data_IF_697462447953
#
_entry.id   IF_697462447953
#
_cell.length_a   1.000
_cell.length_b   1.000
_cell.length_c   1.000
_cell.angle_alpha   90.00
_cell.angle_beta   90.00
_cell.angle_gamma   90.00
#
_symmetry.space_group_name_H-M   'P 1'
#
loop_
_entity.id
_entity.type
_entity.pdbx_description
1 polymer ?
#
# COMPACT_ATOMS: atom_id res chain seq x y z
N UNK A 1 -7.90 -20.64 -17.81
CA UNK A 1 -8.00 -19.19 -17.98
C UNK A 1 -6.84 -18.38 -17.17
N UNK A 2 -6.53 -16.90 -18.50
CA UNK A 2 -5.85 -15.88 -18.12
C UNK A 2 -6.63 -15.31 -16.93
N UNK A 3 -5.94 -14.77 -15.56
CA UNK A 3 -6.84 -13.74 -14.64
C UNK A 3 -7.15 -12.23 -15.83
N UNK A 4 -6.49 -11.74 -16.11
CA UNK A 4 -6.33 -10.69 -17.38
C UNK A 4 -6.18 -10.98 -18.75
N UNK A 5 -6.77 -10.37 -19.54
CA UNK A 5 -6.41 -10.54 -21.08
C UNK A 5 -5.55 -9.48 -21.82
N UNK A 6 -4.31 -9.71 -22.36
CA UNK A 6 -3.68 -9.13 -22.97
C UNK A 6 -4.07 -6.86 -23.54
N UNK A 7 -5.55 -7.31 -24.32
CA UNK A 7 -6.44 -6.45 -24.11
C UNK A 7 -6.40 -5.55 -23.08
N UNK A 8 -7.40 -5.90 -22.24
CA UNK A 8 -7.39 -5.36 -20.90
C UNK A 8 -5.84 -4.62 -20.14
N UNK A 9 -4.62 -5.91 -19.94
CA UNK A 9 -3.50 -4.75 -20.07
C UNK A 9 -2.71 -3.51 -20.54
N UNK A 10 -3.31 -3.44 -21.99
CA UNK A 10 -3.19 -2.33 -22.41
C UNK A 10 -3.93 -1.41 -22.85
N UNK A 11 -5.21 -1.25 -22.34
CA UNK A 11 -5.79 -0.06 -22.31
C UNK A 11 -5.21 0.30 -20.38
N UNK A 12 -5.21 -0.46 -19.60
CA UNK A 12 -4.54 -0.34 -18.17
C UNK A 12 -3.03 0.43 -18.53
N UNK A 13 -2.72 0.61 -19.66
CA UNK A 13 -1.64 1.07 -19.75
C UNK A 13 0.04 0.22 -19.11
N UNK A 14 -0.08 -0.67 -18.96
CA UNK A 14 0.27 -1.79 -18.37
C UNK A 14 2.06 -2.10 -18.68
N UNK A 15 1.71 -1.82 -20.15
CA UNK A 15 2.62 -1.96 -20.71
C UNK A 15 4.25 -0.88 -20.88
N UNK A 16 3.53 0.37 -20.15
CA UNK A 16 4.25 1.19 -20.40
C UNK A 16 5.34 1.38 -19.18
N UNK A 17 6.84 1.23 -19.07
CA UNK A 17 7.81 1.48 -17.69
C UNK A 17 8.28 2.71 -17.73
N UNK A 18 9.62 2.58 -17.55
CA UNK A 18 10.35 3.57 -16.84
C UNK A 18 11.03 4.36 -18.02
N UNK A 19 11.43 5.53 -17.94
CA UNK A 19 12.14 5.99 -19.17
C UNK A 19 13.47 5.82 -19.20
N UNK A 20 13.90 5.94 -20.41
CA UNK A 20 15.28 4.88 -20.57
C UNK A 20 16.54 5.47 -19.40
N UNK A 21 16.83 6.27 -19.38
CA UNK A 21 17.63 6.77 -17.93
C UNK A 21 17.01 6.67 -17.08
N UNK A 22 15.92 6.03 -17.15
CA UNK A 22 15.64 6.04 -15.33
C UNK A 22 15.66 4.01 -15.07
N UNK A 23 16.12 3.37 -15.84
CA UNK A 23 15.43 2.07 -15.58
C UNK A 23 16.87 0.90 -15.50
N UNK A 24 16.25 -0.11 -14.92
CA UNK A 24 17.03 -0.76 -13.67
C UNK A 24 17.63 -2.17 -14.70
N UNK A 25 18.65 -1.92 -14.87
CA UNK A 25 19.23 -3.24 -16.05
C UNK A 25 18.72 -4.43 -15.57
N UNK A 26 18.25 -4.97 -13.91
CA UNK A 26 17.67 -6.21 -13.52
C UNK A 26 16.30 -6.41 -14.52
N UNK A 27 15.83 -5.51 -14.51
CA UNK A 27 14.32 -5.56 -15.75
C UNK A 27 14.30 -5.80 -17.14
N UNK A 28 16.03 -5.92 -17.47
CA UNK A 28 15.93 -6.24 -18.95
C UNK A 28 15.36 -7.26 -19.32
N UNK A 29 15.20 -8.42 -18.46
CA UNK A 29 14.45 -9.98 -19.02
C UNK A 29 13.16 -9.58 -19.50
N UNK A 30 12.41 -8.20 -18.61
CA UNK A 30 11.26 -8.16 -18.97
C UNK A 30 10.58 -6.98 -20.05
N UNK A 31 11.76 -6.10 -20.46
CA UNK A 31 11.60 -5.05 -21.34
C UNK A 31 11.27 -6.01 -22.73
N UNK A 32 10.09 -5.56 -23.60
CA UNK A 32 10.20 -5.76 -25.18
C UNK A 32 11.24 -4.94 -25.83
N UNK A 33 10.81 -3.67 -25.78
CA UNK A 33 11.83 -2.52 -26.70
C UNK A 33 11.57 -1.67 -25.60
N UNK A 34 12.40 -0.22 -26.27
CA UNK A 34 12.32 1.48 -26.19
C UNK A 34 11.80 1.83 -27.18
N UNK A 35 10.62 2.93 -27.09
CA UNK A 35 10.46 3.30 -27.99
C UNK A 35 10.25 4.97 -27.14
N UNK A 36 10.14 5.96 -28.30
CA UNK A 36 10.14 7.32 -27.91
C UNK A 36 10.37 8.29 -26.22
N UNK A 37 12.09 6.84 -26.09
CA UNK A 37 12.76 7.17 -25.00
C UNK A 37 12.26 6.70 -23.56
N UNK A 38 11.26 5.41 -23.49
CA UNK A 38 9.94 4.99 -22.53
C UNK A 38 10.57 3.38 -23.11
N UNK A 39 10.82 2.77 -22.03
CA UNK A 39 10.70 1.28 -21.90
C UNK A 39 9.70 0.86 -22.25
N UNK A 40 9.22 -0.04 -23.57
CA UNK A 40 7.77 -0.85 -23.28
C UNK A 40 7.88 -2.03 -22.35
N UNK A 41 6.88 -2.95 -21.56
CA UNK A 41 7.18 -3.88 -20.93
C UNK A 41 6.54 -4.81 -21.49
N UNK A 42 6.98 -6.61 -21.71
CA UNK A 42 6.81 -7.35 -22.36
C UNK A 42 5.15 -8.12 -21.80
N UNK A 43 4.13 -7.62 -22.16
CA UNK A 43 3.30 -8.44 -21.45
C UNK A 43 2.55 -9.76 -21.59
N UNK A 44 3.33 -10.55 -22.51
CA UNK A 44 3.35 -11.75 -21.95
C UNK A 44 3.81 -12.62 -20.99
N UNK A 45 5.31 -11.99 -20.70
CA UNK A 45 6.18 -12.33 -19.78
C UNK A 45 4.78 -11.74 -18.56
N UNK A 46 4.54 -10.41 -18.70
CA UNK A 46 3.74 -9.85 -17.44
C UNK A 46 2.45 -11.23 -17.61
N UNK A 47 1.66 -11.20 -18.00
CA UNK A 47 0.28 -12.23 -18.10
C UNK A 47 0.70 -13.35 -16.98
N UNK A 48 2.01 -14.28 -17.74
CA UNK A 48 2.60 -15.43 -17.01
C UNK A 48 3.39 -14.81 -15.20
N UNK A 49 3.38 -14.08 -15.60
CA UNK A 49 3.52 -13.37 -13.83
C UNK A 49 2.59 -13.51 -12.98
N UNK A 50 1.54 -13.15 -13.64
CA UNK A 50 0.45 -12.64 -13.19
C UNK A 50 -0.16 -13.55 -12.93
N UNK A 51 -0.75 -14.96 -13.51
CA UNK A 51 -0.75 -16.02 -13.17
C UNK A 51 -0.52 -16.71 -12.28
N UNK A 52 0.67 -16.28 -12.27
CA UNK A 52 1.52 -17.11 -11.01
C UNK A 52 0.99 -16.47 -9.76
N UNK A 53 1.35 -14.88 -9.75
CA UNK A 53 1.08 -14.65 -8.67
C UNK A 53 -0.23 -14.82 -8.27
N UNK A 54 -1.21 -14.79 -8.88
CA UNK A 54 -2.71 -15.28 -8.37
C UNK A 54 -2.84 -16.89 -8.04
N UNK A 55 -2.29 -18.07 -8.75
CA UNK A 55 -2.42 -18.90 -8.13
C UNK A 55 -1.80 -19.20 -6.79
N UNK A 56 -0.74 -18.05 -6.56
CA UNK A 56 0.17 -18.44 -5.08
C UNK A 56 -0.69 -17.76 -3.98
N UNK A 57 -1.49 -16.35 -4.05
CA UNK A 57 -2.59 -15.82 -3.44
C UNK A 57 -3.27 -16.61 -3.18
N UNK A 58 -4.01 -17.42 -4.15
CA UNK A 58 -5.21 -18.05 -3.83
C UNK A 58 -5.21 -19.30 -2.79
N UNK A 59 -3.66 -19.81 -2.99
CA UNK A 59 -3.12 -20.73 -2.45
C UNK A 59 -3.26 -20.01 -1.33
N UNK A 60 -2.84 -19.36 -0.65
CA UNK A 60 -2.30 -18.61 0.53
C UNK A 60 -3.63 -18.27 1.48
N UNK A 61 -4.92 -17.43 0.92
CA UNK A 61 -6.28 -17.05 1.20
C UNK A 61 -6.62 -18.33 1.14
N UNK A 62 -6.61 -19.33 0.59
CA UNK A 62 -7.33 -20.71 1.41
C UNK A 62 -6.65 -21.25 2.43
N UNK A 63 -5.36 -20.96 2.78
CA UNK A 63 -4.72 -21.40 4.09
C UNK A 63 -4.93 -20.44 4.70
N UNK A 64 -5.95 -19.53 5.22
CA UNK A 64 -6.60 -18.68 6.12
C UNK A 64 -5.11 -17.15 6.60
N UNK A 65 -4.35 -17.59 5.62
CA UNK A 65 -3.15 -16.23 5.67
C UNK A 65 -3.93 -14.91 5.44
N UNK A 66 -3.19 -14.19 6.10
CA UNK A 66 -3.60 -12.92 6.30
C UNK A 66 -3.07 -12.09 5.21
N UNK A 67 -3.06 -11.01 4.38
CA UNK A 67 -2.99 -10.03 3.80
C UNK A 67 -2.60 -8.66 3.81
N UNK A 68 -1.79 -8.34 3.49
CA UNK A 68 -1.71 -6.75 4.14
C UNK A 68 -1.07 -5.85 2.83
N UNK A 69 -2.09 -5.12 2.18
CA UNK A 69 -1.53 -3.99 0.68
C UNK A 69 -1.18 -2.90 1.32
N UNK A 70 -0.54 -3.24 0.07
CA UNK A 70 1.07 -1.79 0.63
C UNK A 70 0.76 -1.02 -1.27
N UNK A 71 0.03 0.34 -1.09
CA UNK A 71 0.33 1.24 -2.32
C UNK A 71 0.17 2.58 -1.70
N UNK A 72 1.63 2.97 -1.65
CA UNK A 72 1.49 4.36 -1.05
C UNK A 72 1.59 5.53 -2.36
N UNK A 73 1.43 4.90 -3.22
CA UNK A 73 2.25 5.95 -4.39
C UNK A 73 0.67 6.30 -4.52
N UNK A 74 0.62 7.53 -5.32
CA UNK A 74 -0.85 8.86 -5.37
C UNK A 74 -1.34 7.52 -6.24
N UNK A 75 -0.95 7.27 -7.24
CA UNK A 75 -1.70 6.65 -8.34
C UNK A 75 -2.41 5.10 -7.79
N UNK A 76 -1.89 4.68 -6.83
CA UNK A 76 -2.46 3.56 -6.34
C UNK A 76 -2.89 3.48 -4.90
N UNK A 77 -2.60 4.42 -4.45
CA UNK A 77 -3.66 4.83 -3.28
C UNK A 77 -4.90 4.48 -2.85
N UNK A 78 -5.82 5.26 -3.51
CA UNK A 78 -7.43 5.19 -3.69
C UNK A 78 -7.58 3.34 -4.13
N UNK A 79 -7.32 2.90 -5.56
CA UNK A 79 -7.26 1.50 -5.86
C UNK A 79 -6.90 0.80 -4.33
N UNK A 80 -6.39 0.90 -4.22
CA UNK A 80 -5.67 -0.95 -3.15
C UNK A 80 -6.34 -0.28 -1.89
N UNK A 81 -6.78 0.71 -1.06
CA UNK A 81 -7.62 1.38 -0.08
C UNK A 81 -9.38 0.24 -0.55
N UNK A 82 -9.83 0.28 -1.99
CA UNK A 82 -11.04 -0.11 -2.26
C UNK A 82 -11.02 -1.61 -2.35
N UNK A 83 -10.00 -2.36 -2.99
CA UNK A 83 -9.85 -3.33 -3.20
C UNK A 83 -9.27 -4.30 -1.82
N UNK A 84 -8.53 -3.35 -0.89
CA UNK A 84 -8.24 -4.00 0.02
C UNK A 84 -9.92 -3.97 1.09
N UNK A 85 -10.67 -3.16 1.31
CA UNK A 85 -11.98 -2.93 1.92
C UNK A 85 -12.23 -4.35 1.27
N UNK A 86 -12.62 -4.55 -0.17
CA UNK A 86 -13.60 -5.11 -0.49
C UNK A 86 -13.68 -6.38 -0.11
N UNK A 87 -12.36 -6.37 0.05
CA UNK A 87 -12.08 -8.61 0.81
C UNK A 87 -11.59 -8.96 2.12
N UNK A 88 -11.39 -7.58 2.86
CA UNK A 88 -11.47 -7.86 4.39
C UNK A 88 -10.50 -7.57 4.52
N UNK A 89 -9.59 -7.04 4.00
CA UNK A 89 -7.74 -7.23 4.05
C UNK A 89 -7.33 -5.81 4.96
N UNK A 90 -6.20 -5.78 5.38
CA UNK A 90 -5.72 -4.59 5.78
C UNK A 90 -4.64 -4.14 4.70
N UNK A 91 -5.11 -2.71 4.89
CA UNK A 91 -4.28 -1.98 3.86
C UNK A 91 -2.68 -1.10 4.49
N UNK A 92 -1.99 -0.43 3.77
CA UNK A 92 -1.37 0.54 4.07
C UNK A 92 -1.13 1.47 2.57
N UNK A 93 -2.40 2.65 2.29
CA UNK A 93 -2.15 3.44 1.25
C UNK A 93 -1.67 5.26 1.51
N UNK A 94 -0.96 5.29 2.36
CA UNK A 94 -0.50 6.97 3.36
C UNK A 94 1.01 6.20 2.81
N UNK A 95 1.86 6.86 3.97
CA UNK A 95 3.01 6.82 4.37
C UNK A 95 3.55 5.48 4.84
N UNK A 96 4.30 4.59 4.78
CA UNK A 96 5.12 3.73 5.21
C UNK A 96 5.80 4.16 6.12
N UNK A 97 5.31 3.59 7.72
CA UNK A 97 5.76 4.19 8.72
C UNK A 97 7.39 3.13 8.74
N UNK A 98 8.40 3.97 9.28
CA UNK A 98 9.77 2.92 9.47
C UNK A 98 9.40 2.01 10.67
N UNK A 99 9.86 0.72 10.95
CA UNK A 99 9.67 -0.50 11.48
C UNK A 99 8.29 -0.96 11.91
N UNK A 100 7.48 -0.92 11.07
CA UNK A 100 5.93 -1.43 11.37
C UNK A 100 5.89 -2.70 11.30
N UNK A 101 6.70 -3.37 10.37
CA UNK A 101 6.59 -5.08 10.64
C UNK A 101 7.85 -5.51 11.58
N UNK A 102 9.09 -4.39 11.74
CA UNK A 102 10.45 -5.15 12.78
C UNK A 102 10.59 -4.28 14.29
N UNK A 103 9.62 -3.31 14.57
CA UNK A 103 9.89 -3.25 15.47
C UNK A 103 7.98 -2.50 16.12
N UNK A 104 7.30 -3.36 16.22
CA UNK A 104 5.60 -3.43 16.24
C UNK A 104 5.70 -3.26 17.66
N UNK A 105 6.85 -3.38 18.81
CA UNK A 105 6.48 -3.03 20.55
C UNK A 105 6.39 -1.49 20.22
N UNK A 106 7.22 -1.03 19.85
CA UNK A 106 6.96 0.48 19.48
C UNK A 106 5.66 1.18 18.55
N UNK A 107 5.50 0.75 17.76
CA UNK A 107 4.35 0.91 16.86
C UNK A 107 3.08 0.84 17.51
N UNK A 108 2.95 -0.54 18.35
CA UNK A 108 1.91 -0.98 19.18
C UNK A 108 1.60 0.59 19.99
N UNK A 109 2.73 1.00 21.04
CA UNK A 109 2.66 1.29 21.69
C UNK A 109 2.09 3.02 21.47
N UNK A 110 2.44 3.66 20.67
CA UNK A 110 1.94 4.73 19.66
C UNK A 110 0.44 4.67 19.21
N UNK A 111 0.25 3.35 18.65
CA UNK A 111 -1.51 3.03 18.73
C UNK A 111 -2.15 3.00 19.65
N UNK A 112 -1.67 2.56 21.06
CA UNK A 112 -2.41 2.41 22.24
C UNK A 112 -2.68 4.27 22.84
N UNK A 113 -1.05 4.85 22.91
CA UNK A 113 -1.29 6.19 22.61
C UNK A 113 -2.61 7.26 21.97
N UNK A 114 -2.55 6.94 21.06
CA UNK A 114 -3.50 7.34 19.91
C UNK A 114 -5.19 7.45 20.30
N UNK A 115 -5.42 6.03 20.71
CA UNK A 115 -6.49 5.54 21.23
C UNK A 115 -6.93 6.25 22.51
N UNK A 116 -6.10 6.39 23.40
CA UNK A 116 -6.19 6.93 25.18
C UNK A 116 -6.52 8.27 25.02
N UNK A 117 -5.82 9.00 23.95
CA UNK A 117 -5.85 10.39 23.66
C UNK A 117 -7.55 10.93 22.87
N UNK A 118 -7.73 9.83 21.76
CA UNK A 118 -9.06 9.96 21.14
C UNK A 118 -10.15 9.55 22.17
N UNK A 119 -10.33 8.47 23.19
CA UNK A 119 -10.53 8.97 24.32
C UNK A 119 -10.78 9.31 25.24
N UNK A 120 -9.96 10.28 25.77
CA UNK A 120 -9.58 11.52 26.66
C UNK A 120 -10.29 12.91 25.53
N UNK A 121 -10.14 12.84 24.32
CA UNK A 121 -11.05 14.00 24.01
C UNK A 121 -12.67 13.87 23.55
N UNK A 122 -12.88 12.57 23.48
CA UNK A 122 -14.52 11.95 23.42
C UNK A 122 -15.08 12.18 24.82
N UNK A 123 -14.48 11.71 25.31
CA UNK A 123 -15.03 11.77 27.36
C UNK A 123 -14.99 13.36 27.86
N UNK A 124 -14.21 14.45 27.06
CA UNK A 124 -14.40 15.35 27.74
C UNK A 124 -13.35 15.52 28.78
N UNK A 125 -12.47 15.01 29.22
CA UNK A 125 -11.43 14.78 30.03
C UNK A 125 -10.54 15.56 29.43
N UNK A 126 -10.00 16.37 28.21
CA UNK A 126 -8.72 17.43 27.60
C UNK A 126 -9.12 18.82 28.55
N UNK A 127 -10.56 18.55 27.59
CA UNK A 127 -11.18 19.96 28.28
C UNK A 127 -11.32 20.54 29.85
N UNK A 128 -11.66 19.44 30.97
CA UNK A 128 -11.41 19.43 32.15
C UNK A 128 -10.02 19.91 32.71
N UNK A 129 -8.72 19.94 31.99
CA UNK A 129 -7.34 20.08 32.25
C UNK A 129 -7.10 21.49 32.04
N UNK A 130 -6.10 21.81 32.42
CA UNK A 130 -5.21 23.46 32.09
C UNK A 130 -5.25 23.81 30.72
N UNK A 131 -5.54 24.84 30.22
CA UNK A 131 -5.27 25.28 29.18
C UNK A 131 -4.19 24.54 27.78
N UNK A 132 -2.95 24.95 29.01
CA UNK A 132 -1.81 24.63 28.31
C UNK A 132 -1.88 23.26 28.10
N UNK A 133 -1.80 22.56 29.04
CA UNK A 133 -1.70 21.22 29.20
C UNK A 133 -2.95 20.37 28.23
N UNK A 134 -4.37 20.91 28.06
CA UNK A 134 -5.12 20.47 26.87
C UNK A 134 -4.49 21.11 25.46
N UNK A 135 -4.19 22.17 24.89
CA UNK A 135 -3.13 22.04 24.26
C UNK A 135 -1.92 21.33 23.73
N UNK A 136 -1.06 20.86 24.42
CA UNK A 136 -0.17 19.95 24.26
C UNK A 136 -1.07 18.97 23.84
N UNK A 137 -1.73 17.98 24.95
CA UNK A 137 -2.47 16.81 24.34
C UNK A 137 -3.13 16.91 23.20
N UNK A 138 -4.03 17.93 22.45
CA UNK A 138 -4.24 17.86 21.07
C UNK A 138 -3.61 18.23 19.71
N UNK A 139 -2.60 18.99 20.12
CA UNK A 139 -1.66 18.54 19.07
C UNK A 139 -0.64 17.55 19.00
N UNK A 140 -0.49 16.62 20.12
CA UNK A 140 0.11 14.86 20.12
C UNK A 140 -1.08 14.43 19.40
N UNK A 141 -2.31 14.37 19.65
CA UNK A 141 -3.43 13.39 18.79
C UNK A 141 -3.07 14.09 17.52
N UNK A 142 -2.96 15.40 17.13
CA UNK A 142 -3.03 15.59 16.11
C UNK A 142 -1.84 15.23 14.49
N UNK A 143 -0.55 14.98 15.66
CA UNK A 143 0.35 14.41 15.15
C UNK A 143 0.81 13.00 15.00
N UNK A 144 0.00 12.00 15.85
CA UNK A 144 -0.38 10.77 15.97
C UNK A 144 -1.01 9.93 14.99
#
# INVERSE_FOLDING_TARGET
MAVVTLSEMMEAGAHFGHQTRRWNPKMSRYIYCARNGVHIIDLVKTAVCMNSAYKWARSAARSGKRFLFVGTKKQASEVVALEATRCGASYVNQRWLGGMLTNWTTMKARIDRLKDLERMESSGAIAMRPKKEAAVLRRELERL
#
